data_IF_478933721988
#
_entry.id   IF_478933721988
#
_cell.length_a   1.000
_cell.length_b   1.000
_cell.length_c   1.000
_cell.angle_alpha   90.00
_cell.angle_beta   90.00
_cell.angle_gamma   90.00
#
_symmetry.space_group_name_H-M   'P 1'
#
loop_
_entity.id
_entity.type
_entity.pdbx_description
1 polymer ?
#
# COMPACT_ATOMS: atom_id res chain seq x y z
N UNK A 1 11.48 40.45 -47.31
CA UNK A 1 11.44 39.07 -48.07
C UNK A 1 12.22 37.93 -47.00
N UNK A 2 11.64 36.82 -46.32
CA UNK A 2 12.70 35.61 -45.76
C UNK A 2 12.00 34.93 -46.68
N UNK A 3 13.42 34.20 -47.24
CA UNK A 3 13.34 33.44 -47.91
C UNK A 3 12.19 32.14 -47.70
N UNK A 4 11.82 31.65 -48.91
CA UNK A 4 10.96 30.20 -48.63
C UNK A 4 11.52 28.89 -47.84
N UNK A 5 12.94 29.08 -47.93
CA UNK A 5 13.75 28.06 -47.51
C UNK A 5 13.75 27.82 -45.93
N UNK A 6 13.84 29.79 -45.42
CA UNK A 6 13.74 29.26 -43.67
C UNK A 6 12.78 29.12 -43.16
N UNK A 7 11.75 29.36 -43.74
CA UNK A 7 10.10 29.08 -43.47
C UNK A 7 9.75 27.18 -43.03
N UNK A 8 10.39 26.59 -44.19
CA UNK A 8 10.22 25.07 -44.15
C UNK A 8 10.99 24.55 -43.11
N UNK A 9 12.67 25.39 -42.84
CA UNK A 9 13.44 24.80 -41.92
C UNK A 9 12.64 25.23 -40.33
N UNK A 10 12.00 26.25 -40.31
CA UNK A 10 11.14 26.09 -39.06
C UNK A 10 10.21 25.41 -38.64
N UNK A 11 9.16 24.83 -39.36
CA UNK A 11 8.17 24.19 -39.70
C UNK A 11 8.93 22.74 -39.19
N UNK A 12 10.10 21.89 -40.14
CA UNK A 12 10.38 20.39 -39.45
C UNK A 12 11.19 20.98 -38.28
N UNK A 13 11.82 21.56 -38.18
CA UNK A 13 12.30 21.87 -36.40
C UNK A 13 11.11 21.05 -35.18
N UNK A 14 10.04 22.47 -35.38
CA UNK A 14 8.72 22.49 -34.90
C UNK A 14 8.03 20.91 -34.81
N UNK A 15 7.93 20.47 -36.62
CA UNK A 15 6.89 19.31 -36.35
C UNK A 15 8.45 18.45 -35.97
N UNK A 16 9.59 17.87 -36.03
CA UNK A 16 10.29 17.14 -35.01
C UNK A 16 10.24 17.75 -33.60
N UNK A 17 10.13 18.81 -33.05
CA UNK A 17 10.22 18.43 -31.60
C UNK A 17 8.72 18.39 -30.99
N UNK A 18 7.43 18.24 -31.50
CA UNK A 18 6.35 17.96 -31.83
C UNK A 18 6.06 16.36 -31.24
N UNK A 19 7.04 15.66 -32.26
CA UNK A 19 6.77 13.91 -32.05
C UNK A 19 7.91 13.97 -31.25
N UNK A 20 8.22 14.23 -30.10
CA UNK A 20 9.45 14.04 -29.16
C UNK A 20 7.77 13.80 -27.79
N UNK A 21 6.81 14.48 -27.92
CA UNK A 21 5.72 14.50 -26.84
C UNK A 21 4.69 13.25 -27.20
N UNK A 22 5.71 12.13 -26.82
CA UNK A 22 4.71 10.73 -26.21
C UNK A 22 4.23 11.19 -25.86
N UNK A 23 2.46 11.10 -25.63
CA UNK A 23 1.21 11.07 -24.87
C UNK A 23 1.94 9.66 -23.24
N UNK A 24 2.64 10.56 -21.84
CA UNK A 24 3.08 9.82 -21.29
C UNK A 24 2.34 9.01 -20.24
N UNK A 25 1.42 8.52 -20.77
CA UNK A 25 -0.12 7.90 -20.11
C UNK A 25 -0.69 7.39 -21.19
N UNK A 26 -0.52 5.93 -21.53
CA UNK A 26 -1.14 5.22 -22.47
C UNK A 26 -1.36 3.87 -22.28
N UNK A 27 -0.32 3.21 -21.41
CA UNK A 27 -0.89 2.49 -19.72
C UNK A 27 -1.70 2.19 -18.98
N UNK A 28 -2.35 1.83 -18.19
CA UNK A 28 -3.25 1.89 -17.50
C UNK A 28 -2.26 2.42 -15.48
N UNK A 29 -2.66 3.41 -15.47
CA UNK A 29 -1.79 3.50 -13.59
C UNK A 29 -0.28 2.84 -13.27
N UNK A 30 0.59 3.53 -13.50
CA UNK A 30 1.98 2.56 -13.10
C UNK A 30 2.03 2.34 -11.81
N UNK A 31 1.13 1.91 -11.04
CA UNK A 31 0.99 1.46 -9.36
C UNK A 31 -0.08 0.61 -9.49
N UNK A 32 0.52 -0.59 -9.07
CA UNK A 32 -0.36 -1.55 -8.70
C UNK A 32 -0.81 -1.70 -6.80
N UNK A 33 -1.73 -1.67 -6.39
CA UNK A 33 -2.16 -1.30 -5.08
C UNK A 33 -2.52 -3.40 -4.42
N UNK A 34 -1.29 -4.05 -4.81
CA UNK A 34 -1.77 -5.50 -4.02
C UNK A 34 -1.88 -5.28 -2.84
N UNK A 35 -1.66 -4.72 -1.79
CA UNK A 35 -2.02 -5.01 -0.09
C UNK A 35 -3.82 -4.11 -0.46
N UNK A 36 -4.56 -3.62 -0.91
CA UNK A 36 -5.87 -3.42 -1.11
C UNK A 36 -6.94 -4.61 -0.65
N UNK A 37 -6.92 -5.68 -1.68
CA UNK A 37 -7.48 -6.73 -1.29
C UNK A 37 -7.76 -7.82 -0.15
N UNK A 38 -6.10 -8.00 0.21
CA UNK A 38 -6.02 -8.58 1.89
C UNK A 38 -6.29 -7.52 2.82
N UNK A 39 -6.20 -6.44 3.07
CA UNK A 39 -5.99 -5.27 3.52
C UNK A 39 -7.87 -5.09 4.09
N UNK A 40 -8.96 -5.13 2.98
CA UNK A 40 -9.85 -5.30 2.79
C UNK A 40 -11.00 -6.15 3.48
N UNK A 41 -10.00 -7.38 3.18
CA UNK A 41 -10.53 -8.74 3.48
C UNK A 41 -10.45 -8.70 4.82
N UNK A 42 -9.47 -8.19 5.52
CA UNK A 42 -8.28 -8.36 6.75
C UNK A 42 -9.75 -7.59 7.44
N UNK A 43 -10.40 -6.10 7.31
CA UNK A 43 -11.39 -5.05 7.63
C UNK A 43 -12.76 -5.87 7.95
N UNK A 44 -12.89 -6.63 6.74
CA UNK A 44 -14.27 -7.51 6.73
C UNK A 44 -13.97 -8.57 7.91
N UNK A 45 -12.98 -9.31 7.78
CA UNK A 45 -12.85 -10.26 8.98
C UNK A 45 -13.09 -9.74 10.45
N UNK A 46 -11.90 -8.61 10.58
CA UNK A 46 -12.07 -8.14 12.20
C UNK A 46 -13.49 -7.79 12.70
N UNK A 47 -14.54 -7.51 11.50
CA UNK A 47 -15.84 -6.58 11.82
C UNK A 47 -16.68 -7.73 12.10
N UNK A 48 -16.59 -8.80 11.28
CA UNK A 48 -17.30 -10.11 11.46
C UNK A 48 -16.78 -10.78 12.87
N UNK A 49 -15.64 -10.52 13.59
CA UNK A 49 -15.05 -11.09 15.01
C UNK A 49 -16.14 -10.35 15.41
N UNK A 50 -16.61 -9.26 15.64
CA UNK A 50 -17.94 -8.89 16.61
C UNK A 50 -19.13 -9.56 16.75
N UNK A 51 -19.32 -10.20 15.71
CA UNK A 51 -20.30 -11.38 15.87
C UNK A 51 -20.21 -12.27 16.33
N UNK A 52 -19.15 -12.92 15.98
CA UNK A 52 -18.82 -14.26 16.40
C UNK A 52 -17.99 -14.33 17.65
N UNK A 53 -18.27 -13.44 18.22
CA UNK A 53 -17.83 -13.25 19.92
C UNK A 53 -18.54 -14.04 20.66
N UNK A 54 -17.91 -15.07 21.79
CA UNK A 54 -18.34 -15.98 22.67
C UNK A 54 -18.85 -17.26 21.79
N UNK A 55 -18.77 -17.56 20.43
CA UNK A 55 -18.83 -18.91 19.87
C UNK A 55 -17.56 -19.24 18.94
N UNK A 56 -17.67 -20.51 18.74
CA UNK A 56 -16.39 -21.28 18.53
C UNK A 56 -16.23 -20.73 17.31
N UNK A 57 -16.98 -20.46 16.54
CA UNK A 57 -16.43 -19.36 15.32
C UNK A 57 -15.37 -17.94 15.41
N UNK A 58 -15.33 -17.58 16.56
CA UNK A 58 -14.49 -16.66 16.69
C UNK A 58 -12.73 -16.89 16.53
N UNK A 59 -12.96 -18.29 16.84
CA UNK A 59 -11.38 -19.09 16.14
C UNK A 59 -11.18 -18.70 14.82
N UNK A 60 -11.70 -18.82 14.69
CA UNK A 60 -11.79 -18.66 12.83
C UNK A 60 -11.38 -17.62 12.22
N UNK A 61 -12.20 -17.01 13.12
CA UNK A 61 -11.91 -15.33 12.94
C UNK A 61 -10.77 -14.55 13.22
N UNK A 62 -10.16 -15.61 13.98
CA UNK A 62 -8.99 -14.84 14.85
C UNK A 62 -7.67 -15.59 13.81
N UNK A 63 -7.75 -16.64 13.31
CA UNK A 63 -6.71 -16.95 12.59
C UNK A 63 -6.82 -16.63 11.24
N UNK A 64 -8.16 -15.66 10.54
CA UNK A 64 -8.15 -15.18 9.55
C UNK A 64 -7.70 -13.61 9.65
N UNK A 65 -7.70 -12.98 10.50
CA UNK A 65 -7.32 -12.06 10.68
C UNK A 65 -5.39 -11.94 11.10
N UNK A 66 -5.45 -12.51 11.53
CA UNK A 66 -3.68 -13.16 11.53
C UNK A 66 -3.25 -13.45 10.43
N UNK A 67 -3.77 -13.83 9.39
CA UNK A 67 -3.28 -14.87 8.19
C UNK A 67 -3.25 -13.46 7.63
N UNK A 68 -4.36 -12.86 7.14
CA UNK A 68 -4.56 -11.60 6.14
C UNK A 68 -3.54 -10.36 6.68
N UNK A 69 -3.35 -9.93 8.05
CA UNK A 69 -2.53 -9.03 8.89
C UNK A 69 -0.66 -9.69 8.43
N UNK A 70 -0.48 -11.00 8.27
CA UNK A 70 0.68 -11.46 7.94
C UNK A 70 0.75 -11.41 6.67
N UNK A 71 -0.12 -11.62 5.80
CA UNK A 71 0.04 -11.19 4.04
C UNK A 71 0.52 -9.63 3.77
N UNK A 72 -0.39 -8.72 4.60
CA UNK A 72 0.08 -7.65 4.70
C UNK A 72 1.34 -6.95 4.60
N UNK A 73 1.76 -7.46 6.09
CA UNK A 73 3.30 -7.33 6.43
C UNK A 73 4.37 -7.81 5.59
N UNK A 74 4.05 -9.01 4.88
CA UNK A 74 4.86 -9.37 3.51
C UNK A 74 5.11 -8.18 2.45
N UNK A 75 3.82 -7.71 2.27
CA UNK A 75 3.64 -6.46 1.19
C UNK A 75 4.32 -5.05 1.65
N UNK A 76 4.17 -4.70 3.05
CA UNK A 76 4.91 -3.78 3.61
C UNK A 76 6.39 -4.14 3.61
N UNK A 77 7.11 -5.15 3.68
CA UNK A 77 8.48 -5.49 3.42
C UNK A 77 8.61 -5.50 2.05
N UNK A 78 7.47 -5.93 1.18
CA UNK A 78 8.22 -5.29 -0.47
C UNK A 78 8.33 -4.50 -0.52
N UNK A 79 7.43 -3.49 -0.11
CA UNK A 79 7.13 -2.14 -0.15
C UNK A 79 8.36 -1.10 0.37
N UNK A 80 9.19 -1.94 1.41
CA UNK A 80 10.22 -1.12 2.21
C UNK A 80 11.64 -1.61 0.97
N UNK A 81 11.26 -3.00 0.61
CA UNK A 81 12.56 -3.03 -0.09
C UNK A 81 12.37 -2.89 -1.89
N UNK A 82 11.63 -2.37 -2.61
CA UNK A 82 11.19 -2.41 -3.97
C UNK A 82 12.04 -1.10 -4.20
N UNK A 83 12.65 -0.13 -3.85
CA UNK A 83 13.18 1.09 -4.03
C UNK A 83 13.72 1.24 -5.15
N UNK A 84 13.44 1.75 -6.38
CA UNK A 84 14.13 1.37 -7.84
C UNK A 84 15.73 2.21 -7.32
N UNK A 85 16.67 1.55 -8.03
CA UNK A 85 17.63 2.29 -7.96
C UNK A 85 17.87 3.86 -9.08
N UNK A 86 18.59 4.43 -8.19
CA UNK A 86 18.40 6.18 -8.62
C UNK A 86 19.27 6.35 -10.07
N UNK A 87 18.23 5.76 -11.13
CA UNK A 87 18.62 6.36 -12.30
C UNK A 87 18.37 7.94 -12.96
N UNK A 88 16.93 8.24 -12.42
CA UNK A 88 16.19 8.95 -12.82
C UNK A 88 15.72 10.11 -11.98
N UNK A 89 16.04 10.03 -10.34
CA UNK A 89 15.72 11.21 -9.45
C UNK A 89 16.50 12.39 -9.46
N UNK A 90 17.11 12.59 -10.65
CA UNK A 90 17.63 13.86 -10.23
C UNK A 90 17.39 15.95 -10.70
N UNK A 91 15.96 15.67 -10.80
CA UNK A 91 15.46 16.71 -11.59
C UNK A 91 14.95 17.93 -10.80
N UNK A 92 14.86 16.94 -9.18
CA UNK A 92 14.01 18.35 -8.53
C UNK A 92 14.03 17.65 -7.09
N UNK A 93 15.24 18.54 -6.38
CA UNK A 93 15.53 18.53 -4.81
C UNK A 93 14.57 18.78 -3.82
N UNK A 94 12.82 18.44 -3.65
CA UNK A 94 12.40 19.07 -2.55
C UNK A 94 12.91 19.25 -0.91
N UNK A 95 13.21 20.29 -0.19
CA UNK A 95 14.14 20.44 0.81
C UNK A 95 13.25 19.87 1.86
N UNK A 96 13.87 19.42 3.00
CA UNK A 96 13.03 18.56 3.88
C UNK A 96 12.37 17.65 4.22
N UNK A 97 12.52 16.11 4.11
CA UNK A 97 12.08 15.36 5.27
C UNK A 97 12.10 13.35 4.10
N UNK A 98 14.06 13.56 4.64
CA UNK A 98 14.46 12.34 4.30
C UNK A 98 13.50 10.95 5.47
N UNK A 99 13.87 11.54 6.74
CA UNK A 99 13.13 11.08 7.95
C UNK A 99 12.20 10.38 7.93
N UNK A 100 10.50 11.26 7.61
CA UNK A 100 9.39 10.64 7.21
C UNK A 100 8.42 9.80 6.34
N UNK A 101 10.05 9.53 5.24
CA UNK A 101 9.54 8.31 4.45
C UNK A 101 9.90 7.58 4.37
N UNK A 102 10.96 7.08 5.58
CA UNK A 102 10.53 5.45 6.66
C UNK A 102 9.70 5.24 7.46
N UNK A 103 9.31 6.29 8.25
CA UNK A 103 8.73 6.21 9.21
C UNK A 103 7.14 5.31 9.21
N UNK A 104 6.81 5.65 7.87
CA UNK A 104 4.88 5.38 8.00
C UNK A 104 5.42 3.64 7.29
N UNK A 105 6.52 3.13 6.47
CA UNK A 105 5.90 1.57 6.56
C UNK A 105 6.48 0.60 7.50
N UNK A 106 7.88 1.10 8.56
CA UNK A 106 8.28 0.83 9.60
C UNK A 106 7.02 1.14 10.70
N UNK A 107 6.32 2.19 11.04
CA UNK A 107 5.23 1.79 12.01
C UNK A 107 3.98 0.55 11.30
N UNK A 108 3.64 1.25 10.45
CA UNK A 108 2.96 -0.28 9.40
C UNK A 108 3.07 -1.94 9.86
N UNK A 109 4.46 -1.91 9.14
CA UNK A 109 4.96 -3.10 9.62
C UNK A 109 5.20 -3.55 11.14
N UNK A 110 5.38 -3.15 12.00
CA UNK A 110 5.23 -2.69 13.75
C UNK A 110 3.71 -3.32 13.93
N UNK A 111 2.98 -2.23 13.70
CA UNK A 111 1.60 -2.65 13.98
C UNK A 111 1.03 -4.09 13.66
N UNK A 112 1.56 -4.30 12.25
CA UNK A 112 0.82 -5.25 11.79
C UNK A 112 1.44 -6.63 12.47
N UNK A 113 2.48 -6.65 12.99
CA UNK A 113 3.30 -7.68 13.84
C UNK A 113 2.34 -7.64 14.89
N UNK A 114 2.09 -6.52 15.95
CA UNK A 114 1.46 -6.84 17.09
C UNK A 114 0.07 -7.17 16.48
N UNK A 115 -0.41 -6.85 15.62
CA UNK A 115 -2.26 -7.28 15.12
C UNK A 115 -1.50 -9.22 15.06
N UNK A 116 -0.90 -9.76 14.33
CA UNK A 116 -0.56 -11.23 13.99
C UNK A 116 0.03 -12.05 15.33
N UNK A 117 0.51 -11.22 16.34
CA UNK A 117 0.80 -11.92 17.46
C UNK A 117 -0.39 -12.36 18.66
N UNK A 118 -1.32 -10.81 18.49
CA UNK A 118 -2.25 -10.57 19.13
C UNK A 118 -3.44 -11.44 18.89
N UNK A 119 -3.91 -11.40 17.60
CA UNK A 119 -5.03 -12.55 16.92
C UNK A 119 -4.59 -13.45 16.69
N UNK A 120 -3.19 -14.45 16.78
CA UNK A 120 -3.02 -15.56 16.78
C UNK A 120 -3.74 -16.55 17.63
N UNK A 121 -4.71 -17.49 17.54
CA UNK A 121 -4.97 -17.82 18.67
C UNK A 121 -4.16 -19.15 19.32
N UNK A 122 -2.87 -19.66 18.86
CA UNK A 122 -1.89 -20.16 19.00
C UNK A 122 -1.66 -19.82 20.02
N UNK A 123 -1.13 -18.32 20.41
CA UNK A 123 -1.18 -17.99 21.35
C UNK A 123 -2.21 -16.85 22.34
N UNK A 124 -2.71 -17.92 23.33
CA UNK A 124 -4.28 -17.03 24.01
C UNK A 124 -4.16 -16.29 24.74
N UNK A 125 -3.95 -15.19 23.97
CA UNK A 125 -3.55 -13.78 24.64
C UNK A 125 -4.63 -12.79 24.69
N UNK A 126 -6.35 -13.57 23.70
CA UNK A 126 -7.32 -12.70 23.16
C UNK A 126 -8.09 -13.65 23.09
N UNK A 127 -8.29 -15.24 23.67
CA UNK A 127 -9.13 -15.86 23.89
C UNK A 127 -10.08 -15.54 25.27
N UNK A 128 -9.54 -15.01 26.06
CA UNK A 128 -10.20 -14.37 27.58
C UNK A 128 -10.16 -12.87 27.33
N UNK A 129 -10.42 -12.41 26.61
CA UNK A 129 -10.47 -11.00 26.44
C UNK A 129 -12.40 -11.07 25.79
N UNK A 130 -12.92 -10.64 26.83
CA UNK A 130 -14.32 -10.13 26.40
C UNK A 130 -14.97 -8.51 26.66
N UNK A 131 -15.84 -8.24 26.44
CA UNK A 131 -16.22 -6.80 26.95
C UNK A 131 -16.44 -5.44 25.82
N UNK A 132 -16.64 -4.31 26.03
CA UNK A 132 -16.15 -3.07 25.26
C UNK A 132 -15.12 -2.82 24.56
N UNK A 133 -13.81 -3.45 25.56
CA UNK A 133 -12.85 -3.39 25.33
C UNK A 133 -11.97 -4.19 23.92
N UNK A 134 -12.71 -5.54 24.22
CA UNK A 134 -12.41 -6.04 22.93
C UNK A 134 -13.49 -5.83 21.40
N UNK A 135 -14.41 -5.27 21.69
CA UNK A 135 -14.95 -4.74 20.28
C UNK A 135 -14.70 -3.70 19.99
N UNK A 136 -14.21 -2.43 20.85
CA UNK A 136 -13.16 -1.62 20.11
C UNK A 136 -11.80 -1.94 19.41
N UNK A 137 -11.27 -2.99 20.03
CA UNK A 137 -9.91 -4.05 19.54
C UNK A 137 -10.19 -4.58 17.99
N UNK A 138 -11.87 -5.08 17.96
CA UNK A 138 -11.84 -5.71 16.91
C UNK A 138 -11.62 -4.11 15.38
N UNK A 139 -12.93 -3.51 15.54
CA UNK A 139 -13.10 -1.83 15.48
C UNK A 139 -11.52 -1.09 14.83
N UNK A 140 -10.58 -0.99 15.71
CA UNK A 140 -9.21 -1.01 15.36
C UNK A 140 -8.75 -1.20 14.27
N UNK A 141 -8.70 -2.47 14.99
CA UNK A 141 -7.72 -3.66 13.99
C UNK A 141 -8.26 -3.52 12.39
N UNK A 142 -9.87 -3.64 12.12
CA UNK A 142 -10.71 -3.19 11.09
C UNK A 142 -9.74 -2.41 10.02
N UNK A 143 -9.71 -1.39 10.95
CA UNK A 143 -9.64 -0.10 10.57
C UNK A 143 -7.89 0.04 10.22
N UNK A 144 -7.13 -0.66 11.14
CA UNK A 144 -5.80 -0.80 10.57
C UNK A 144 -5.40 -1.14 9.33
N UNK A 145 -6.23 -2.82 9.37
CA UNK A 145 -6.01 -3.28 7.98
C UNK A 145 -6.53 -2.76 7.05
N UNK A 146 -7.55 -2.57 6.78
CA UNK A 146 -7.81 -1.58 5.71
C UNK A 146 -7.12 -0.30 5.58
N UNK A 147 -6.54 0.50 6.64
CA UNK A 147 -5.40 1.95 6.55
C UNK A 147 -4.31 1.37 5.72
N UNK A 148 -3.75 0.10 6.49
CA UNK A 148 -2.17 -0.19 5.74
C UNK A 148 -2.45 -1.14 4.24
N UNK A 149 -3.81 -1.41 4.01
CA UNK A 149 -4.23 -2.23 2.22
C UNK A 149 -4.19 -1.35 1.41
N UNK A 150 -4.64 0.40 1.83
CA UNK A 150 -4.95 1.76 1.11
C UNK A 150 -3.31 2.12 0.80
N UNK A 151 -2.63 2.07 1.58
CA UNK A 151 -1.55 2.66 1.64
C UNK A 151 -0.01 1.77 1.07
N UNK A 152 -0.44 0.73 1.51
CA UNK A 152 0.67 -0.16 0.64
C UNK A 152 0.58 -0.32 -0.95
N UNK A 153 1.62 0.47 -1.45
CA UNK A 153 1.75 0.37 -2.86
C UNK A 153 2.93 0.16 -3.67
N UNK A 154 2.66 -0.45 -4.54
CA UNK A 154 4.38 -1.16 -4.96
C UNK A 154 4.41 -0.55 -6.35
N UNK A 155 5.44 -0.36 -6.94
CA UNK A 155 5.57 0.67 -8.15
C UNK A 155 5.60 -0.68 -9.48
N UNK A 156 4.52 -0.63 -10.23
CA UNK A 156 4.21 -1.33 -11.27
C UNK A 156 5.57 -2.35 -12.09
N UNK A 157 5.88 -3.37 -12.33
CA UNK A 157 6.65 -3.85 -12.71
C UNK A 157 7.07 -3.32 -14.57
N UNK A 158 7.89 -2.63 -14.76
CA UNK A 158 8.54 -2.26 -16.54
C UNK A 158 8.52 -3.63 -17.41
N UNK A 159 7.38 -3.64 -18.26
CA UNK A 159 7.48 -4.78 -18.44
C UNK A 159 7.93 -4.44 -20.52
#
# INVERSE_FOLDING_TARGET
MVSPAAEAAVEVVAVSNSSSRRPANRYGSDRIRPGLLPGLLGAAAAIAGLWANGTEWMITVLFAVSILAAVLLVFCVQAVRSRPSSATARRFPSPSTSSDRKLVPVLCGVLLVIVVIVYNPIAPLVLTATGTAWQVGQVATGALLFATGVLVTTPAPER
#
